data_IF_723811153512
#
_entry.id   IF_723811153512
#
_cell.length_a   1.000
_cell.length_b   1.000
_cell.length_c   1.000
_cell.angle_alpha   90.00
_cell.angle_beta   90.00
_cell.angle_gamma   90.00
#
_symmetry.space_group_name_H-M   'P 1'
#
loop_
_entity.id
_entity.type
_entity.pdbx_description
1 polymer ?
#
# COMPACT_ATOMS: atom_id res chain seq x y z
N UNK A 1 9.67 -30.15 28.13
CA UNK A 1 10.35 -31.65 27.46
C UNK A 1 10.48 -31.25 26.40
N UNK A 2 11.80 -30.94 25.56
CA UNK A 2 13.14 -31.80 25.87
C UNK A 2 13.08 -33.30 25.98
N UNK A 3 13.38 -33.48 24.79
CA UNK A 3 14.78 -34.33 23.81
C UNK A 3 14.26 -34.44 22.32
N UNK A 4 15.02 -34.71 22.17
CA UNK A 4 15.45 -35.08 20.43
C UNK A 4 16.35 -34.02 19.87
N UNK A 5 17.89 -33.08 19.98
CA UNK A 5 18.73 -32.63 18.91
C UNK A 5 20.07 -33.10 19.67
N UNK A 6 20.71 -34.20 19.76
CA UNK A 6 22.12 -34.47 19.25
C UNK A 6 22.61 -35.86 18.64
N UNK A 7 23.68 -35.06 18.08
CA UNK A 7 24.71 -36.11 17.46
C UNK A 7 24.26 -35.94 15.84
N UNK A 8 24.88 -35.50 14.61
CA UNK A 8 26.57 -35.14 14.90
C UNK A 8 27.06 -34.35 13.58
N UNK A 9 27.93 -33.66 14.34
CA UNK A 9 28.92 -32.31 14.11
C UNK A 9 29.97 -32.72 14.29
N UNK A 10 31.27 -33.62 13.75
CA UNK A 10 32.53 -33.24 14.13
C UNK A 10 33.43 -34.29 12.83
N UNK A 11 34.41 -34.57 11.62
CA UNK A 11 35.00 -34.83 11.15
C UNK A 11 35.87 -33.97 10.86
N UNK A 12 36.63 -32.71 10.91
CA UNK A 12 37.61 -32.02 10.38
C UNK A 12 38.74 -32.76 9.69
N UNK A 13 39.82 -31.68 8.88
CA UNK A 13 40.88 -31.93 8.59
C UNK A 13 41.13 -32.32 6.69
N UNK A 14 40.66 -31.03 6.38
CA UNK A 14 42.51 -30.26 5.84
C UNK A 14 43.30 -30.86 4.38
N UNK A 15 43.23 -29.89 3.88
CA UNK A 15 44.20 -29.70 2.59
C UNK A 15 44.43 -28.53 1.97
N UNK A 16 45.54 -27.69 2.31
CA UNK A 16 45.44 -26.77 2.07
C UNK A 16 46.26 -26.45 0.24
N UNK A 17 45.58 -25.57 -0.60
CA UNK A 17 46.58 -24.53 -1.06
C UNK A 17 47.30 -25.65 -2.24
N UNK A 18 47.29 -25.03 -3.97
CA UNK A 18 48.41 -25.06 -4.62
C UNK A 18 47.83 -23.60 -5.90
N UNK A 19 48.39 -23.03 -5.72
CA UNK A 19 48.56 -21.49 -6.77
C UNK A 19 50.61 -21.66 -7.57
N UNK A 20 50.39 -22.02 -8.81
CA UNK A 20 51.71 -21.08 -9.10
C UNK A 20 51.57 -21.42 -10.65
N UNK A 21 51.15 -20.73 -11.60
CA UNK A 21 51.57 -19.59 -12.53
C UNK A 21 51.90 -20.23 -13.50
N UNK A 22 52.33 -20.30 -14.61
CA UNK A 22 53.51 -20.19 -15.81
C UNK A 22 52.30 -20.17 -17.26
N UNK A 23 53.59 -18.74 -17.99
CA UNK A 23 52.54 -18.48 -19.11
C UNK A 23 53.32 -18.85 -20.65
N UNK A 24 52.43 -18.97 -21.41
CA UNK A 24 52.55 -18.53 -22.79
C UNK A 24 53.60 -19.59 -23.49
N UNK A 25 52.97 -20.64 -24.53
CA UNK A 25 53.74 -20.35 -25.97
C UNK A 25 52.27 -20.81 -26.84
N UNK A 26 52.43 -20.18 -28.25
CA UNK A 26 51.72 -20.26 -29.16
C UNK A 26 51.63 -21.59 -30.17
N UNK A 27 50.64 -22.21 -30.11
CA UNK A 27 50.29 -22.61 -31.62
C UNK A 27 49.22 -23.24 -31.89
N UNK A 28 48.46 -22.45 -33.02
CA UNK A 28 47.42 -23.83 -34.11
C UNK A 28 46.83 -24.87 -33.55
N UNK A 29 45.45 -24.94 -34.57
CA UNK A 29 44.66 -25.93 -34.88
C UNK A 29 44.67 -27.10 -34.16
N UNK A 30 43.02 -27.63 -33.30
CA UNK A 30 41.87 -28.11 -34.05
C UNK A 30 40.90 -27.60 -33.41
N UNK A 31 40.00 -27.13 -34.34
CA UNK A 31 38.38 -26.92 -34.10
C UNK A 31 37.45 -27.78 -34.49
N UNK A 32 37.46 -29.05 -33.31
CA UNK A 32 36.10 -29.76 -33.42
C UNK A 32 35.31 -29.29 -32.93
N UNK A 33 34.38 -28.73 -33.52
CA UNK A 33 33.27 -28.61 -33.24
C UNK A 33 32.26 -29.69 -32.79
N UNK A 34 32.33 -30.13 -31.22
CA UNK A 34 31.21 -30.58 -31.22
C UNK A 34 30.11 -30.03 -30.94
N UNK A 35 29.29 -30.19 -32.28
CA UNK A 35 27.82 -29.84 -32.22
C UNK A 35 27.05 -29.98 -31.38
N UNK A 36 26.98 -28.94 -29.79
CA UNK A 36 25.79 -29.90 -29.03
C UNK A 36 24.54 -29.78 -29.44
N UNK A 37 24.08 -31.02 -30.22
CA UNK A 37 22.71 -30.95 -30.45
C UNK A 37 21.70 -30.65 -29.35
N UNK A 38 22.11 -30.40 -27.83
CA UNK A 38 20.95 -30.05 -26.81
C UNK A 38 20.22 -28.66 -26.75
N UNK A 39 20.76 -27.42 -27.90
CA UNK A 39 20.28 -26.10 -28.14
C UNK A 39 18.94 -26.29 -28.57
N UNK A 40 19.01 -26.80 -29.88
CA UNK A 40 17.71 -27.12 -30.71
C UNK A 40 16.82 -27.87 -29.92
N UNK A 41 17.36 -28.91 -29.23
CA UNK A 41 15.51 -29.97 -28.93
C UNK A 41 15.47 -28.90 -27.77
N UNK A 42 16.58 -28.40 -27.08
CA UNK A 42 15.63 -27.31 -25.96
C UNK A 42 14.94 -26.31 -26.46
N UNK A 43 15.14 -26.30 -27.29
CA UNK A 43 14.47 -24.58 -28.16
C UNK A 43 13.32 -25.41 -28.55
N UNK A 44 13.22 -26.52 -29.64
CA UNK A 44 12.14 -26.67 -30.34
C UNK A 44 10.81 -27.48 -29.05
N UNK A 45 11.36 -27.89 -28.13
CA UNK A 45 10.53 -27.96 -26.70
C UNK A 45 9.91 -27.10 -26.22
N UNK A 46 10.75 -26.16 -26.33
CA UNK A 46 10.17 -24.73 -25.12
C UNK A 46 8.98 -24.16 -26.32
N UNK A 47 9.46 -23.86 -27.65
CA UNK A 47 8.27 -23.65 -28.83
C UNK A 47 7.01 -24.45 -28.75
N UNK A 48 7.13 -25.86 -28.43
CA UNK A 48 6.29 -26.63 -28.38
C UNK A 48 5.26 -26.73 -26.92
N UNK A 49 5.71 -26.37 -25.70
CA UNK A 49 5.37 -26.42 -24.50
C UNK A 49 4.76 -25.02 -24.42
N UNK A 50 4.89 -23.93 -25.23
CA UNK A 50 4.13 -22.51 -25.23
C UNK A 50 3.63 -22.89 -26.22
N UNK A 51 3.24 -23.24 -27.45
CA UNK A 51 1.99 -23.36 -28.22
C UNK A 51 0.83 -24.41 -27.10
N UNK A 52 1.20 -25.40 -26.55
CA UNK A 52 0.44 -25.99 -25.97
C UNK A 52 -0.19 -25.32 -24.83
N UNK A 53 0.43 -24.66 -23.97
CA UNK A 53 -0.08 -23.58 -23.05
C UNK A 53 -1.25 -22.41 -23.53
N UNK A 54 -0.73 -22.04 -24.76
CA UNK A 54 -1.92 -21.17 -25.09
C UNK A 54 -2.77 -21.65 -25.88
N UNK A 55 -2.94 -22.57 -26.35
CA UNK A 55 -4.44 -23.59 -26.70
C UNK A 55 -5.44 -23.60 -25.71
N UNK A 56 -4.37 -24.07 -25.01
CA UNK A 56 -4.77 -24.57 -23.03
C UNK A 56 -5.78 -23.63 -22.76
N UNK A 57 -4.98 -22.11 -22.52
CA UNK A 57 -5.62 -21.11 -21.81
C UNK A 57 -6.83 -20.78 -22.23
N UNK A 58 -6.94 -20.56 -23.93
CA UNK A 58 -7.76 -20.16 -24.95
C UNK A 58 -8.84 -21.39 -24.78
N UNK A 59 -8.64 -22.03 -25.01
CA UNK A 59 -10.02 -23.40 -24.59
C UNK A 59 -10.34 -23.84 -23.37
N UNK A 60 -9.88 -23.44 -22.79
CA UNK A 60 -10.26 -23.85 -21.28
C UNK A 60 -10.75 -22.61 -20.50
N UNK A 61 -10.28 -21.88 -20.64
CA UNK A 61 -10.56 -20.42 -20.09
C UNK A 61 -11.09 -18.92 -20.81
N UNK A 62 -11.26 -19.26 -21.54
CA UNK A 62 -11.39 -18.36 -22.99
C UNK A 62 -10.90 -16.88 -23.04
N UNK A 63 -9.40 -17.26 -23.08
CA UNK A 63 -8.45 -15.84 -23.03
C UNK A 63 -8.45 -15.88 -24.49
N UNK A 64 -8.11 -14.20 -24.77
CA UNK A 64 -7.67 -14.04 -26.10
C UNK A 64 -6.44 -14.70 -26.26
N UNK A 65 -6.05 -14.90 -27.76
CA UNK A 65 -4.59 -15.44 -27.95
C UNK A 65 -3.29 -14.28 -27.23
N UNK A 66 -3.92 -13.24 -27.42
CA UNK A 66 -3.07 -12.25 -27.11
C UNK A 66 -2.52 -12.10 -25.63
N UNK A 67 -3.50 -12.32 -24.92
CA UNK A 67 -3.45 -12.30 -23.33
C UNK A 67 -2.64 -14.04 -23.00
N UNK A 68 -3.16 -15.04 -23.46
CA UNK A 68 -3.01 -16.24 -23.91
C UNK A 68 -1.61 -16.60 -23.93
N UNK A 69 -0.64 -15.68 -25.05
CA UNK A 69 0.50 -15.33 -24.98
C UNK A 69 1.44 -15.11 -24.34
N UNK A 70 0.71 -13.72 -23.89
CA UNK A 70 1.90 -13.50 -22.56
C UNK A 70 1.52 -13.73 -21.45
N UNK A 71 0.60 -14.93 -21.09
CA UNK A 71 0.57 -16.08 -19.54
C UNK A 71 1.40 -16.81 -19.94
N UNK A 72 1.42 -17.69 -21.39
CA UNK A 72 2.57 -18.93 -21.57
C UNK A 72 3.94 -17.85 -21.49
N UNK A 73 4.17 -16.77 -21.54
CA UNK A 73 6.14 -16.34 -21.29
C UNK A 73 6.35 -16.47 -19.96
N UNK A 74 5.05 -16.93 -18.66
CA UNK A 74 5.14 -16.59 -17.49
C UNK A 74 4.99 -18.39 -16.92
N UNK A 75 4.43 -19.30 -17.60
CA UNK A 75 4.06 -20.41 -17.80
C UNK A 75 4.27 -21.01 -18.60
N UNK A 76 4.73 -22.26 -18.61
CA UNK A 76 4.88 -23.64 -19.56
C UNK A 76 4.29 -25.04 -19.28
N UNK A 77 3.04 -25.20 -19.51
CA UNK A 77 2.15 -26.21 -19.23
C UNK A 77 2.74 -27.95 -19.96
N UNK A 78 2.74 -29.08 -19.07
CA UNK A 78 3.08 -30.42 -20.03
C UNK A 78 2.21 -31.15 -20.34
N UNK A 79 1.14 -30.73 -19.89
CA UNK A 79 -0.11 -31.33 -19.95
C UNK A 79 -1.37 -30.80 -19.58
N UNK A 80 -2.65 -31.09 -19.67
CA UNK A 80 -3.82 -30.56 -19.34
C UNK A 80 -4.69 -30.88 -17.65
N UNK A 81 -3.78 -32.09 -17.40
CA UNK A 81 -4.33 -32.85 -15.86
C UNK A 81 -4.33 -31.95 -14.62
N UNK A 82 -2.68 -31.46 -14.65
CA UNK A 82 -2.39 -30.94 -13.56
C UNK A 82 -3.07 -29.76 -13.91
N UNK A 83 -3.68 -28.46 -14.28
CA UNK A 83 -4.19 -27.49 -14.77
C UNK A 83 -5.29 -27.14 -14.48
N UNK A 84 -5.82 -28.67 -14.80
CA UNK A 84 -7.55 -28.74 -15.03
C UNK A 84 -8.18 -29.34 -13.69
N UNK A 85 -6.97 -29.80 -12.82
CA UNK A 85 -7.29 -30.42 -11.41
C UNK A 85 -7.27 -28.68 -10.67
N UNK A 86 -6.33 -27.66 -11.05
CA UNK A 86 -6.23 -26.55 -9.97
C UNK A 86 -7.67 -25.63 -10.62
N UNK A 87 -8.51 -25.41 -11.36
CA UNK A 87 -9.69 -25.14 -12.10
C UNK A 87 -10.60 -25.70 -11.55
N UNK A 88 -10.43 -27.07 -10.96
CA UNK A 88 -11.69 -27.38 -10.94
C UNK A 88 -11.57 -27.61 -9.33
N UNK A 89 -10.36 -27.32 -8.03
CA UNK A 89 -10.28 -26.68 -7.10
C UNK A 89 -10.99 -25.85 -7.20
N UNK A 90 -10.29 -24.58 -8.00
CA UNK A 90 -11.39 -22.99 -7.64
C UNK A 90 -12.54 -23.31 -7.84
N UNK A 91 -13.56 -24.27 -8.71
CA UNK A 91 -14.71 -23.94 -8.85
C UNK A 91 -15.37 -24.70 -7.63
N UNK A 92 -14.81 -25.53 -7.07
CA UNK A 92 -15.07 -26.36 -6.22
C UNK A 92 -15.26 -25.66 -4.59
N UNK A 93 -15.07 -24.52 -4.63
CA UNK A 93 -14.93 -23.47 -3.62
C UNK A 93 -15.73 -22.32 -4.66
N UNK A 94 -16.21 -22.29 -5.35
CA UNK A 94 -17.26 -21.40 -6.26
C UNK A 94 -16.33 -20.24 -6.83
N UNK A 95 -15.35 -20.61 -7.34
CA UNK A 95 -15.00 -19.28 -8.15
C UNK A 95 -15.64 -19.44 -9.47
N UNK A 96 -16.18 -18.08 -9.55
CA UNK A 96 -16.81 -18.02 -11.16
C UNK A 96 -15.37 -18.52 -12.61
N UNK A 97 -15.74 -18.45 -13.86
CA UNK A 97 -15.19 -18.67 -14.78
C UNK A 97 -13.83 -17.37 -15.06
N UNK A 98 -14.85 -16.04 -14.69
CA UNK A 98 -14.49 -14.67 -14.96
C UNK A 98 -13.10 -14.45 -13.36
N UNK A 99 -13.36 -14.84 -12.23
CA UNK A 99 -12.50 -15.07 -10.90
C UNK A 99 -11.25 -15.83 -11.58
N UNK A 100 -11.71 -16.87 -11.56
CA UNK A 100 -10.36 -18.08 -12.28
C UNK A 100 -9.44 -17.81 -13.43
N UNK A 101 -10.37 -16.61 -14.56
CA UNK A 101 -9.55 -15.73 -15.49
C UNK A 101 -8.46 -15.24 -14.67
N UNK A 102 -9.32 -14.42 -13.50
CA UNK A 102 -8.52 -13.24 -13.01
C UNK A 102 -7.28 -13.51 -12.04
N UNK A 103 -7.31 -14.63 -11.84
CA UNK A 103 -6.04 -15.19 -10.74
C UNK A 103 -5.28 -15.63 -11.57
N UNK A 104 -5.44 -16.92 -12.64
CA UNK A 104 -4.39 -17.21 -13.27
C UNK A 104 -3.84 -16.11 -14.54
N UNK A 105 -4.35 -15.34 -14.61
CA UNK A 105 -3.78 -14.21 -15.71
C UNK A 105 -2.64 -13.08 -14.78
N UNK A 106 -2.76 -13.31 -13.16
CA UNK A 106 -2.10 -12.17 -12.31
C UNK A 106 -1.41 -12.97 -12.06
N UNK A 107 -1.55 -14.43 -11.53
CA UNK A 107 -0.98 -15.62 -11.13
C UNK A 107 -0.75 -16.46 -11.72
N UNK A 108 0.22 -16.76 -12.56
CA UNK A 108 0.08 -17.83 -13.84
C UNK A 108 0.58 -19.32 -13.81
N UNK A 109 1.59 -19.31 -12.84
CA UNK A 109 1.89 -20.02 -11.94
C UNK A 109 1.00 -21.22 -10.80
N UNK A 110 0.25 -20.75 -10.76
CA UNK A 110 -1.40 -21.26 -9.45
C UNK A 110 -1.37 -22.84 -10.70
N UNK A 111 -1.30 -22.79 -11.96
CA UNK A 111 -1.72 -23.91 -12.51
C UNK A 111 -0.54 -24.81 -13.06
N UNK A 112 0.48 -24.85 -12.04
CA UNK A 112 1.13 -25.36 -11.67
C UNK A 112 1.45 -26.29 -10.40
N UNK A 113 0.88 -25.98 -9.51
CA UNK A 113 0.75 -26.27 -7.88
C UNK A 113 -0.28 -27.62 -7.89
N UNK A 114 0.11 -28.41 -7.03
CA UNK A 114 -0.43 -29.32 -6.71
C UNK A 114 -1.73 -29.13 -5.85
N UNK A 115 -2.80 -29.36 -6.27
CA UNK A 115 -4.33 -28.88 -5.26
C UNK A 115 -4.50 -28.87 -3.77
N UNK A 116 -4.15 -30.56 -3.69
CA UNK A 116 -4.13 -31.27 -2.08
C UNK A 116 -3.19 -30.76 -1.81
N UNK A 117 -1.79 -30.66 -2.06
CA UNK A 117 -0.81 -30.46 -0.94
C UNK A 117 -0.33 -29.19 -0.87
N UNK A 118 -0.77 -28.09 -1.44
CA UNK A 118 -0.98 -26.50 -1.76
C UNK A 118 -1.95 -25.75 -1.17
N UNK A 119 -2.65 -25.93 -2.21
CA UNK A 119 -4.17 -24.62 -2.74
C UNK A 119 -4.93 -25.32 -1.79
N UNK A 120 -5.18 -26.65 -1.52
CA UNK A 120 -6.62 -27.26 -1.12
C UNK A 120 -6.39 -26.76 0.77
N UNK A 121 -5.17 -26.94 1.40
CA UNK A 121 -5.24 -26.95 2.95
C UNK A 121 -5.08 -25.20 3.33
N UNK A 122 -4.65 -24.41 2.28
CA UNK A 122 -5.05 -22.79 2.69
C UNK A 122 -6.13 -22.28 2.55
N UNK A 123 -6.98 -22.82 1.91
CA UNK A 123 -8.35 -22.33 1.22
C UNK A 123 -9.31 -22.91 3.10
N UNK A 124 -9.29 -24.00 2.98
CA UNK A 124 -9.78 -24.84 4.16
C UNK A 124 -9.50 -24.06 5.00
N UNK A 125 -8.22 -22.88 5.63
CA UNK A 125 -7.55 -22.74 6.78
C UNK A 125 -8.09 -21.52 6.68
N UNK A 126 -8.89 -20.89 5.66
CA UNK A 126 -9.20 -19.70 5.75
C UNK A 126 -10.77 -19.60 5.79
N UNK A 127 -11.17 -20.75 5.54
CA UNK A 127 -12.58 -21.02 5.95
C UNK A 127 -12.82 -21.50 7.27
N UNK A 128 -12.04 -22.07 8.00
CA UNK A 128 -11.48 -21.88 9.49
C UNK A 128 -11.58 -21.14 10.42
N UNK A 129 -10.94 -19.91 9.46
CA UNK A 129 -11.21 -18.91 10.47
C UNK A 129 -11.86 -18.20 10.36
N UNK A 130 -13.34 -18.80 9.58
CA UNK A 130 -14.73 -17.62 9.64
C UNK A 130 -14.59 -17.21 7.88
N UNK A 131 -13.86 -17.21 7.14
CA UNK A 131 -13.93 -16.54 5.85
C UNK A 131 -15.13 -17.21 4.98
N UNK A 132 -16.49 -16.21 4.74
CA UNK A 132 -17.10 -16.87 3.97
C UNK A 132 -17.05 -17.61 2.53
N UNK A 133 -17.53 -18.24 1.68
CA UNK A 133 -16.96 -18.47 0.04
C UNK A 133 -16.92 -17.12 -0.68
N UNK A 134 -17.48 -16.65 -0.28
CA UNK A 134 -17.71 -15.02 -1.29
C UNK A 134 -16.95 -14.12 -1.03
N UNK A 135 -16.32 -14.36 0.36
CA UNK A 135 -15.13 -13.35 1.10
C UNK A 135 -14.08 -13.87 0.29
N UNK A 136 -13.81 -15.06 0.54
CA UNK A 136 -12.54 -16.28 0.62
C UNK A 136 -12.41 -16.01 -1.09
N UNK A 137 -12.92 -15.88 -2.29
CA UNK A 137 -12.99 -15.02 -3.87
C UNK A 137 -12.51 -13.68 -3.70
N UNK A 138 -12.97 -12.83 -2.74
CA UNK A 138 -12.68 -11.64 -2.98
C UNK A 138 -11.09 -11.46 -2.57
N UNK A 139 -10.62 -12.10 -1.40
CA UNK A 139 -9.48 -12.20 -0.48
C UNK A 139 -8.24 -12.98 -1.54
N UNK A 140 -8.64 -14.03 -2.39
CA UNK A 140 -7.93 -14.32 -3.51
C UNK A 140 -7.35 -13.53 -4.33
N UNK A 141 -8.50 -13.33 -4.84
CA UNK A 141 -8.45 -11.57 -6.10
C UNK A 141 -7.26 -10.67 -5.69
N UNK A 142 -7.93 -10.25 -4.38
CA UNK A 142 -7.50 -8.83 -3.82
C UNK A 142 -5.93 -9.36 -3.46
N UNK A 143 -5.32 -10.55 -3.26
CA UNK A 143 -4.28 -10.88 -2.21
C UNK A 143 -3.70 -12.69 -2.90
N UNK A 144 -3.18 -12.30 -4.17
CA UNK A 144 -2.93 -13.74 -4.86
C UNK A 144 -1.53 -14.36 -3.99
N UNK A 145 -0.99 -13.51 -3.50
CA UNK A 145 0.28 -14.26 -2.76
C UNK A 145 0.09 -14.69 -1.42
N UNK A 146 -1.03 -14.77 -1.42
CA UNK A 146 -1.70 -16.29 -0.23
C UNK A 146 -1.37 -17.62 -1.12
N UNK A 147 -1.48 -18.14 -2.21
CA UNK A 147 -1.43 -19.14 -2.59
C UNK A 147 -0.15 -19.49 -3.03
N UNK A 148 0.95 -18.23 -2.89
CA UNK A 148 2.42 -18.42 -2.82
C UNK A 148 3.19 -19.10 -2.00
N UNK A 149 2.59 -18.48 -0.54
CA UNK A 149 3.48 -19.36 0.90
C UNK A 149 3.20 -19.68 1.51
N UNK A 150 4.04 -20.75 2.43
CA UNK A 150 3.54 -21.49 3.09
C UNK A 150 2.48 -21.61 4.18
N UNK A 151 1.67 -22.18 3.98
CA UNK A 151 0.37 -22.14 5.30
C UNK A 151 1.03 -22.19 6.80
N UNK A 152 1.75 -23.26 6.64
CA UNK A 152 2.25 -23.61 8.22
C UNK A 152 3.36 -22.57 8.52
N UNK A 153 4.29 -22.31 7.56
CA UNK A 153 5.51 -21.35 7.90
C UNK A 153 4.96 -19.77 7.92
N UNK A 154 3.78 -19.07 7.35
CA UNK A 154 3.92 -18.29 7.08
C UNK A 154 2.18 -17.65 7.43
N UNK A 155 0.91 -18.07 6.90
CA UNK A 155 -0.59 -17.95 6.76
C UNK A 155 -0.82 -17.98 8.22
N UNK A 156 -0.34 -18.76 8.83
CA UNK A 156 -1.09 -19.25 10.22
C UNK A 156 -0.25 -18.79 11.18
N UNK A 157 1.35 -18.09 11.49
CA UNK A 157 2.06 -17.56 12.05
C UNK A 157 1.54 -16.14 12.08
N UNK A 158 0.96 -15.92 11.03
CA UNK A 158 0.73 -14.19 10.90
C UNK A 158 -0.69 -13.98 11.41
N UNK A 159 -1.15 -14.87 11.00
CA UNK A 159 -2.58 -14.70 11.95
C UNK A 159 -3.10 -15.24 13.33
N UNK A 160 -2.16 -16.49 13.52
CA UNK A 160 -2.27 -16.30 15.03
C UNK A 160 -1.13 -14.99 15.72
N UNK A 161 -0.15 -14.62 14.98
CA UNK A 161 0.04 -13.24 15.64
C UNK A 161 -1.09 -12.01 15.72
N UNK A 162 -1.97 -11.85 14.40
CA UNK A 162 -2.68 -10.03 14.81
C UNK A 162 -3.77 -10.75 15.67
N UNK A 163 -4.15 -12.24 16.15
CA UNK A 163 -5.32 -12.83 17.00
C UNK A 163 -4.30 -12.72 18.55
N UNK A 164 -3.53 -12.62 18.62
CA UNK A 164 -2.69 -12.22 19.83
C UNK A 164 -2.48 -11.07 20.74
N UNK A 165 -3.15 -9.86 19.73
CA UNK A 165 -3.17 -8.44 19.84
C UNK A 165 -4.33 -7.68 19.60
N UNK A 166 -5.56 -8.63 19.40
CA UNK A 166 -6.82 -8.39 19.19
C UNK A 166 -7.81 -8.91 19.49
N UNK A 167 -8.90 -8.62 19.92
CA UNK A 167 -9.92 -8.84 20.68
C UNK A 167 -10.42 -9.95 20.43
N UNK A 168 -10.91 -10.00 19.38
CA UNK A 168 -11.32 -11.27 18.82
C UNK A 168 -10.95 -12.07 17.16
N UNK A 169 -11.76 -12.94 16.92
CA UNK A 169 -11.03 -13.80 15.51
C UNK A 169 -11.71 -13.11 14.37
N UNK A 170 -12.89 -12.25 14.69
CA UNK A 170 -13.44 -11.38 13.73
C UNK A 170 -12.57 -10.17 13.55
N UNK A 171 -11.88 -9.73 14.03
CA UNK A 171 -11.28 -8.77 14.11
C UNK A 171 -9.86 -9.27 13.55
N UNK A 172 -9.39 -10.29 13.69
CA UNK A 172 -8.08 -10.87 13.55
C UNK A 172 -7.89 -11.28 11.99
N UNK A 173 -9.13 -11.88 11.35
CA UNK A 173 -9.99 -12.14 10.13
C UNK A 173 -9.92 -10.71 9.11
N UNK A 174 -10.57 -9.74 10.15
CA UNK A 174 -10.52 -8.49 8.83
C UNK A 174 -8.88 -8.09 8.74
N UNK A 175 -8.07 -7.85 10.07
CA UNK A 175 -6.74 -7.69 10.04
C UNK A 175 -6.17 -8.34 8.82
N UNK A 176 -6.34 -9.14 8.46
CA UNK A 176 -5.58 -10.07 7.53
C UNK A 176 -6.11 -10.30 6.26
N UNK A 177 -7.57 -10.17 6.17
CA UNK A 177 -7.73 -9.12 4.78
C UNK A 177 -7.23 -7.98 4.40
N UNK A 178 -6.81 -7.25 5.21
CA UNK A 178 -6.39 -5.73 4.85
C UNK A 178 -5.06 -5.89 4.30
N UNK A 179 -4.13 -7.28 4.66
CA UNK A 179 -2.53 -6.96 4.43
C UNK A 179 -2.52 -7.61 3.34
N UNK A 180 -2.22 -6.95 2.05
CA UNK A 180 -2.02 -6.80 0.61
C UNK A 180 -1.19 -7.00 0.02
N UNK A 181 0.18 -7.64 1.36
CA UNK A 181 1.69 -8.29 0.88
C UNK A 181 1.75 -8.61 1.99
N UNK A 182 1.76 -10.20 1.96
CA UNK A 182 2.04 -11.08 2.54
C UNK A 182 3.92 -11.29 3.08
N UNK A 183 4.01 -11.27 4.66
CA UNK A 183 5.12 -10.70 5.19
C UNK A 183 6.49 -11.77 4.97
N UNK A 184 7.66 -11.44 4.81
CA UNK A 184 8.88 -12.62 5.24
C UNK A 184 8.80 -13.40 6.50
N UNK A 185 8.99 -14.36 6.43
CA UNK A 185 9.18 -14.96 7.70
C UNK A 185 10.27 -14.40 8.99
N UNK A 186 10.96 -13.45 8.46
CA UNK A 186 11.52 -12.56 9.10
C UNK A 186 10.73 -11.45 9.42
N UNK A 187 9.62 -11.02 9.09
CA UNK A 187 8.98 -10.18 9.08
C UNK A 187 7.65 -10.22 10.12
N UNK A 188 6.64 -12.06 10.13
CA UNK A 188 5.74 -12.39 11.00
C UNK A 188 6.43 -11.56 12.88
N UNK A 189 8.03 -12.23 13.05
CA UNK A 189 8.61 -11.69 14.20
C UNK A 189 8.39 -10.45 14.48
N UNK A 190 8.24 -9.65 13.68
CA UNK A 190 8.56 -8.20 13.83
C UNK A 190 7.16 -7.38 14.65
N UNK A 191 5.92 -7.86 14.50
CA UNK A 191 4.93 -7.67 15.18
C UNK A 191 5.24 -7.19 17.06
N UNK A 192 5.96 -8.52 17.63
CA UNK A 192 5.95 -8.43 19.16
C UNK A 192 7.17 -7.11 19.33
N UNK A 193 8.17 -7.49 18.68
CA UNK A 193 9.13 -6.07 18.87
C UNK A 193 8.81 -5.07 19.01
N UNK A 194 7.36 -4.37 17.65
CA UNK A 194 7.03 -2.82 17.29
C UNK A 194 6.04 -2.80 18.05
N UNK A 195 5.53 -3.83 18.65
CA UNK A 195 4.41 -3.28 19.81
C UNK A 195 4.66 -3.26 21.08
N UNK A 196 5.68 -3.80 21.72
CA UNK A 196 6.90 -3.56 22.94
C UNK A 196 6.99 -2.46 22.89
N UNK A 197 7.95 -1.74 21.60
CA UNK A 197 8.61 -0.19 21.46
C UNK A 197 6.83 0.47 21.83
N UNK A 198 6.17 0.36 21.34
CA UNK A 198 4.99 1.72 21.78
C UNK A 198 4.29 1.16 23.14
N UNK A 199 4.58 -0.06 23.82
CA UNK A 199 3.57 -0.06 24.85
C UNK A 199 5.33 0.49 25.99
N UNK A 200 6.40 0.17 25.92
CA UNK A 200 7.35 0.68 26.45
C UNK A 200 7.39 2.29 26.59
N UNK A 201 6.70 2.95 25.91
CA UNK A 201 6.62 4.98 25.45
C UNK A 201 5.36 4.82 25.87
N UNK A 202 4.50 4.47 26.73
CA UNK A 202 3.29 4.57 27.11
C UNK A 202 2.10 4.23 26.48
N UNK A 203 2.09 4.31 24.73
CA UNK A 203 1.16 4.14 23.94
C UNK A 203 0.15 3.03 24.39
N UNK A 204 -1.41 3.45 24.65
CA UNK A 204 -2.52 2.61 25.66
C UNK A 204 -2.77 1.44 24.16
N UNK A 205 -3.52 0.43 24.93
CA UNK A 205 -3.87 -1.12 24.07
C UNK A 205 -5.07 -0.85 23.26
N UNK A 206 -5.37 0.45 23.28
CA UNK A 206 -6.47 0.74 22.52
C UNK A 206 -5.88 1.05 21.43
N UNK A 207 -4.66 1.52 21.48
CA UNK A 207 -3.90 2.56 20.28
C UNK A 207 -3.36 1.47 19.39
N UNK A 208 -2.79 0.13 20.15
CA UNK A 208 -2.06 -0.71 19.60
C UNK A 208 -2.83 -1.79 18.92
N UNK A 209 -4.05 -1.71 19.41
CA UNK A 209 -5.38 -2.37 18.65
C UNK A 209 -5.52 -2.11 17.43
N UNK A 210 -5.57 -0.49 17.26
CA UNK A 210 -6.03 -0.08 16.17
C UNK A 210 -4.80 0.22 15.11
N UNK A 211 -3.59 -0.03 15.41
CA UNK A 211 -2.54 -0.51 14.55
C UNK A 211 -2.70 -1.85 13.78
N UNK A 212 -2.89 -2.74 14.65
CA UNK A 212 -2.83 -4.11 14.27
C UNK A 212 -4.31 -4.24 13.52
N UNK A 213 -5.27 -3.38 13.75
CA UNK A 213 -6.98 -3.85 12.99
C UNK A 213 -6.64 -3.03 11.71
N UNK A 214 -6.47 -1.76 11.48
CA UNK A 214 -6.26 -0.42 10.63
C UNK A 214 -5.26 -0.53 9.71
N UNK A 215 -4.23 -0.49 10.24
CA UNK A 215 -2.48 -0.13 9.68
C UNK A 215 -1.47 -1.69 9.84
N UNK A 216 -2.53 -2.39 9.78
CA UNK A 216 -2.06 -3.52 9.97
C UNK A 216 -0.43 -3.98 9.21
N UNK A 217 -0.24 -3.35 8.00
CA UNK A 217 1.15 -3.47 7.62
C UNK A 217 2.24 -2.82 8.50
N UNK A 218 1.93 -1.65 9.67
CA UNK A 218 3.16 -1.53 10.40
C UNK A 218 3.29 -1.97 11.64
N UNK A 219 2.59 -3.33 11.81
CA UNK A 219 2.90 -4.25 12.93
C UNK A 219 3.89 -5.18 12.47
N UNK A 220 4.06 -5.51 11.25
CA UNK A 220 4.69 -6.22 10.54
C UNK A 220 6.41 -5.63 9.87
N UNK A 221 6.13 -3.67 9.58
CA UNK A 221 7.52 -3.07 9.36
C UNK A 221 8.85 -3.90 9.93
N UNK A 222 10.37 -3.57 9.43
CA UNK A 222 11.56 -3.64 9.64
C UNK A 222 11.90 -3.21 11.27
N UNK A 223 12.06 -3.58 12.05
CA UNK A 223 11.82 -3.30 13.20
C UNK A 223 12.73 -1.53 13.69
N UNK A 224 13.83 -1.43 12.76
CA UNK A 224 14.80 -0.64 12.87
C UNK A 224 14.21 0.43 12.29
N UNK A 225 13.53 0.45 11.17
CA UNK A 225 12.47 1.48 10.44
C UNK A 225 10.73 2.00 11.46
N UNK A 226 10.61 1.14 11.93
CA UNK A 226 9.71 1.30 12.86
C UNK A 226 9.95 2.00 13.56
N UNK A 227 10.97 1.48 14.86
CA UNK A 227 11.27 3.23 15.96
C UNK A 227 12.28 4.15 15.41
N UNK A 228 12.41 4.22 13.97
CA UNK A 228 12.63 5.13 13.66
C UNK A 228 11.67 6.33 13.31
N UNK A 229 10.58 5.20 13.02
CA UNK A 229 9.35 6.12 12.89
C UNK A 229 8.71 6.91 14.31
N UNK A 230 8.89 5.67 14.94
CA UNK A 230 8.68 6.16 16.48
C UNK A 230 9.09 7.83 17.24
N UNK A 231 10.24 7.01 17.29
CA UNK A 231 11.21 8.30 17.33
C UNK A 231 10.82 9.65 16.83
N UNK A 232 10.80 9.35 15.49
CA UNK A 232 10.47 10.92 14.89
C UNK A 232 9.21 11.13 15.62
N UNK A 233 7.83 10.61 15.80
CA UNK A 233 6.38 10.99 15.77
C UNK A 233 6.68 11.67 17.76
N UNK A 234 7.45 11.36 18.16
CA UNK A 234 7.93 11.76 19.31
C UNK A 234 8.45 12.98 19.62
N UNK A 235 9.86 12.89 19.07
CA UNK A 235 10.53 14.23 18.18
C UNK A 235 9.71 15.27 18.07
N UNK A 236 8.55 15.07 17.48
CA UNK A 236 7.67 15.96 16.43
C UNK A 236 6.68 16.28 17.70
N UNK A 237 6.79 15.66 18.90
CA UNK A 237 5.81 16.26 19.98
C UNK A 237 4.45 15.32 19.83
N UNK A 238 4.03 14.54 19.30
CA UNK A 238 2.78 13.63 19.03
C UNK A 238 2.52 13.05 20.34
N UNK A 239 1.44 13.06 20.93
CA UNK A 239 1.56 12.54 22.22
C UNK A 239 1.27 10.87 22.20
N UNK A 240 1.79 10.25 22.91
CA UNK A 240 1.56 8.86 22.22
C UNK A 240 0.68 8.19 23.41
N UNK A 241 -0.28 9.11 24.20
CA UNK A 241 -1.69 8.48 24.78
C UNK A 241 -2.68 8.43 23.78
N UNK A 242 -2.96 9.56 22.61
CA UNK A 242 -3.29 9.68 21.83
C UNK A 242 -3.60 8.62 20.51
N UNK A 243 -4.84 8.67 19.55
CA UNK A 243 -4.66 8.02 18.25
C UNK A 243 -3.84 8.17 17.27
N UNK A 244 -3.98 9.73 17.48
CA UNK A 244 -3.09 11.01 16.13
C UNK A 244 -1.47 10.20 16.58
N UNK A 245 -0.92 9.27 17.54
CA UNK A 245 0.62 9.01 17.24
C UNK A 245 0.40 7.94 16.37
N UNK A 246 -0.42 6.81 16.12
CA UNK A 246 -0.36 5.96 15.28
C UNK A 246 -0.43 6.36 14.16
N UNK A 247 -1.34 7.53 13.89
CA UNK A 247 -1.69 7.96 12.46
C UNK A 247 -0.35 8.47 11.96
N UNK A 248 0.55 9.34 12.99
CA UNK A 248 2.01 10.10 12.29
C UNK A 248 2.95 8.97 11.82
N UNK A 249 2.84 7.83 12.96
CA UNK A 249 4.00 6.63 12.53
C UNK A 249 3.18 5.79 10.89
N UNK A 250 1.91 6.33 11.22
CA UNK A 250 1.46 5.45 9.56
C UNK A 250 2.03 6.56 8.43
N UNK A 251 1.86 7.36 8.49
CA UNK A 251 2.12 8.77 7.42
C UNK A 251 3.36 8.60 7.27
N UNK A 252 4.48 8.27 8.55
CA UNK A 252 6.00 8.19 8.09
C UNK A 252 6.15 6.95 7.01
N UNK A 253 5.46 5.78 7.45
CA UNK A 253 5.90 4.52 7.63
C UNK A 253 5.45 4.36 5.38
N UNK A 254 4.87 5.04 5.28
CA UNK A 254 4.50 5.11 3.58
C UNK A 254 5.12 5.86 2.91
N UNK A 255 6.16 6.86 3.26
CA UNK A 255 7.35 7.68 2.78
C UNK A 255 8.72 7.47 2.85
N UNK A 256 9.39 7.55 2.18
CA UNK A 256 10.99 7.36 1.94
C UNK A 256 11.60 8.28 2.93
N UNK A 257 12.25 8.28 3.80
CA UNK A 257 13.06 9.32 4.65
C UNK A 257 13.05 10.54 3.91
N UNK A 258 13.96 10.04 3.00
CA UNK A 258 13.81 12.15 2.48
C UNK A 258 12.96 12.41 1.51
N UNK A 259 11.63 11.99 1.47
CA UNK A 259 10.76 12.27 1.12
C UNK A 259 9.74 13.12 1.75
N UNK A 260 9.62 12.88 2.95
CA UNK A 260 9.07 13.54 4.27
C UNK A 260 9.47 14.75 5.15
N UNK A 261 11.08 14.22 4.88
CA UNK A 261 12.27 15.12 5.27
C UNK A 261 11.99 16.47 4.04
N UNK A 262 12.09 16.65 2.80
CA UNK A 262 12.06 17.35 1.76
C UNK A 262 10.22 18.33 1.50
N UNK A 263 9.75 17.79 2.10
CA UNK A 263 8.10 17.87 2.14
C UNK A 263 8.22 18.95 3.59
N UNK A 264 8.93 18.41 4.47
CA UNK A 264 8.99 19.49 6.23
C UNK A 264 9.95 20.78 5.34
N UNK A 265 10.76 20.60 4.59
CA UNK A 265 11.54 21.69 4.51
C UNK A 265 10.74 22.60 3.33
N UNK A 266 9.85 21.88 2.43
CA UNK A 266 8.88 23.18 1.83
C UNK A 266 8.29 24.11 2.93
N UNK A 267 7.87 24.13 3.99
CA UNK A 267 7.84 24.96 5.22
C UNK A 267 8.54 25.82 5.48
N UNK A 268 9.82 25.57 5.81
CA UNK A 268 10.87 25.75 5.80
C UNK A 268 10.99 27.42 5.53
N UNK A 269 10.86 27.10 3.61
CA UNK A 269 11.11 27.99 2.52
C UNK A 269 9.68 29.22 2.72
N UNK A 270 8.80 29.05 3.23
CA UNK A 270 7.79 29.79 3.96
C UNK A 270 8.17 30.54 4.93
N UNK A 271 9.46 30.27 5.85
CA UNK A 271 9.38 31.14 6.83
C UNK A 271 8.82 30.30 8.62
N UNK A 272 8.98 28.61 8.52
CA UNK A 272 8.42 28.40 9.30
C UNK A 272 9.41 27.76 9.77
N UNK A 273 9.91 28.07 11.00
CA UNK A 273 11.05 27.34 12.06
C UNK A 273 10.23 25.61 11.99
N UNK A 274 11.58 25.34 12.34
CA UNK A 274 11.74 23.42 12.65
C UNK A 274 10.28 22.55 13.80
N UNK A 275 10.02 23.43 14.79
CA UNK A 275 9.50 23.43 15.60
C UNK A 275 7.76 23.89 15.50
N UNK A 276 7.64 24.68 14.41
CA UNK A 276 6.18 25.17 14.11
C UNK A 276 6.27 24.35 13.23
N UNK A 277 6.99 23.40 12.49
CA UNK A 277 6.86 22.45 11.39
C UNK A 277 6.47 21.50 11.76
N UNK A 278 7.32 20.56 12.81
CA UNK A 278 7.21 19.87 13.91
C UNK A 278 5.62 19.55 14.13
N UNK A 279 5.27 21.39 15.03
CA UNK A 279 3.82 21.34 15.98
C UNK A 279 2.31 21.15 14.92
N UNK A 280 2.83 21.95 12.97
CA UNK A 280 1.94 21.46 12.63
C UNK A 280 1.41 19.92 12.17
N UNK A 281 2.89 19.66 11.74
CA UNK A 281 2.70 18.09 11.85
C UNK A 281 2.12 17.01 12.67
N UNK A 282 2.37 17.74 13.91
CA UNK A 282 1.66 16.76 15.20
C UNK A 282 0.00 17.08 15.22
N UNK A 283 -0.02 17.87 15.27
CA UNK A 283 -2.21 18.26 14.76
C UNK A 283 -2.54 17.70 13.40
N UNK A 284 -1.49 17.46 12.44
CA UNK A 284 -2.23 16.81 11.22
C UNK A 284 -1.27 16.35 10.34
N UNK A 285 -0.84 14.98 10.55
CA UNK A 285 -0.02 14.16 10.25
C UNK A 285 0.01 14.35 8.65
N UNK A 286 -1.03 13.91 8.26
CA UNK A 286 -1.81 13.64 6.94
C UNK A 286 -1.82 15.10 6.10
N UNK A 287 -0.95 16.20 6.62
CA UNK A 287 -0.07 17.36 5.44
C UNK A 287 1.06 16.80 4.66
N UNK A 288 1.76 15.10 5.39
CA UNK A 288 2.67 15.22 4.63
C UNK A 288 2.35 14.09 3.09
N UNK A 289 0.93 13.67 3.03
CA UNK A 289 0.28 12.71 2.53
C UNK A 289 0.31 13.58 0.95
N UNK A 290 0.17 14.88 0.83
CA UNK A 290 0.10 15.96 -0.24
C UNK A 290 1.53 15.69 -0.77
N UNK A 291 0.78 16.08 -2.17
CA UNK A 291 2.33 16.05 -2.97
C UNK A 291 3.32 17.49 -2.90
N UNK A 292 4.50 17.90 -3.17
CA UNK A 292 5.24 19.05 -3.16
C UNK A 292 4.17 20.06 -3.52
N UNK A 293 4.18 20.09 -4.83
CA UNK A 293 3.17 20.79 -5.92
C UNK A 293 1.99 21.15 -4.82
N UNK A 294 1.51 20.45 -4.75
CA UNK A 294 -0.09 20.88 -3.85
C UNK A 294 0.29 21.40 -2.81
N UNK A 295 1.62 21.09 -1.65
CA UNK A 295 1.64 21.85 -0.64
C UNK A 295 2.43 23.57 -0.78
N UNK A 296 3.08 23.60 -1.96
CA UNK A 296 3.90 24.35 -2.94
C UNK A 296 2.60 25.60 -3.15
N UNK A 297 1.71 25.13 -3.67
CA UNK A 297 0.79 25.76 -4.63
C UNK A 297 -0.29 26.60 -3.67
N UNK A 298 -0.68 25.78 -2.40
CA UNK A 298 -1.30 26.05 -1.51
C UNK A 298 -0.87 26.91 -0.37
N UNK A 299 0.07 26.41 -0.24
CA UNK A 299 1.00 28.01 0.29
C UNK A 299 1.33 29.13 0.01
N UNK A 300 1.84 29.13 -1.07
CA UNK A 300 1.81 30.72 -1.69
C UNK A 300 0.71 31.06 -2.26
N UNK A 301 -0.85 30.67 -2.42
CA UNK A 301 -2.09 31.03 -2.43
C UNK A 301 -1.89 31.88 -1.49
N UNK A 302 -2.14 30.30 0.07
CA UNK A 302 -2.48 31.48 1.10
C UNK A 302 -1.83 32.45 1.64
N UNK A 303 -0.76 32.24 1.25
CA UNK A 303 0.04 33.37 2.07
C UNK A 303 0.16 34.56 1.19
N UNK A 304 0.48 34.53 -0.15
CA UNK A 304 0.78 35.62 -0.87
C UNK A 304 -0.61 36.35 -1.37
N UNK A 305 -1.82 35.50 -1.48
CA UNK A 305 -2.83 35.64 -2.44
C UNK A 305 -3.79 36.25 -1.34
N UNK A 306 -4.30 34.99 -0.41
CA UNK A 306 -4.87 35.56 1.21
C UNK A 306 -4.69 36.26 2.13
N UNK A 307 -3.27 36.35 2.08
CA UNK A 307 -2.72 37.34 2.88
C UNK A 307 -2.73 36.80 4.10
N UNK A 308 -2.69 35.40 4.20
CA UNK A 308 -3.35 34.81 5.94
C UNK A 308 -1.48 34.43 6.58
N UNK A 309 -1.45 35.05 7.97
CA UNK A 309 -0.71 34.67 8.79
C UNK A 309 -0.39 33.27 8.75
N UNK A 310 1.15 33.17 8.87
CA UNK A 310 1.89 31.55 8.75
C UNK A 310 1.76 30.74 9.92
N UNK A 311 1.23 31.67 10.84
CA UNK A 311 1.33 30.93 12.38
C UNK A 311 -0.57 30.12 12.53
N UNK A 312 -1.08 30.86 11.90
CA UNK A 312 -2.80 30.77 11.83
C UNK A 312 -3.08 29.32 10.62
N UNK A 313 -1.84 29.35 9.81
CA UNK A 313 -2.10 27.88 8.80
C UNK A 313 -1.30 26.85 9.63
N UNK A 314 -0.09 27.29 10.74
CA UNK A 314 0.27 26.30 11.48
C UNK A 314 -0.84 25.43 12.27
N UNK A 315 -1.36 26.64 12.74
CA UNK A 315 -2.61 26.37 13.77
C UNK A 315 -3.53 25.18 13.48
N UNK A 316 -3.98 25.44 12.33
CA UNK A 316 -4.72 24.60 11.29
C UNK A 316 -4.04 23.76 9.90
N UNK A 317 -3.36 22.58 10.23
CA UNK A 317 -2.80 22.02 8.89
C UNK A 317 -3.56 21.77 8.15
N UNK A 318 -4.64 21.13 8.57
CA UNK A 318 -5.77 20.12 8.11
C UNK A 318 -6.50 21.24 6.65
N UNK A 319 -6.17 22.37 6.56
CA UNK A 319 -6.51 23.64 5.64
C UNK A 319 -5.85 23.34 4.42
N UNK A 320 -4.73 22.92 4.35
CA UNK A 320 -3.98 22.29 3.12
C UNK A 320 -4.41 20.79 2.54
N UNK A 321 -5.42 20.22 3.33
CA UNK A 321 -6.24 18.90 2.89
C UNK A 321 -6.80 19.41 1.87
N UNK A 322 -7.79 20.43 1.90
CA UNK A 322 -8.85 20.89 1.12
C UNK A 322 -8.22 21.17 -0.53
N UNK A 323 -9.20 20.80 -1.36
CA UNK A 323 -8.32 21.17 -3.00
C UNK A 323 -8.15 22.44 -2.88
N UNK A 324 -7.39 22.85 -3.17
CA UNK A 324 -7.15 24.67 -3.85
C UNK A 324 -7.69 25.08 -4.69
N UNK A 325 -8.17 24.18 -5.83
CA UNK A 325 -8.72 25.08 -7.16
C UNK A 325 -10.05 24.32 -7.12
N UNK A 326 -10.82 23.62 -6.58
CA UNK A 326 -12.37 23.29 -6.09
C UNK A 326 -12.83 23.18 -5.09
N UNK A 327 -12.24 24.25 -3.98
CA UNK A 327 -12.98 24.62 -2.51
C UNK A 327 -11.70 25.72 -2.00
N UNK A 328 -10.63 25.94 -2.34
CA UNK A 328 -10.08 27.36 -1.68
C UNK A 328 -10.34 28.46 -2.50
N UNK A 329 -9.71 28.51 -3.43
CA UNK A 329 -10.08 29.16 -4.37
C UNK A 329 -11.60 29.88 -5.09
N UNK A 330 -12.45 29.28 -5.03
CA UNK A 330 -13.99 29.28 -5.32
C UNK A 330 -14.44 30.45 -4.42
N UNK A 331 -14.08 29.82 -3.14
CA UNK A 331 -14.75 30.30 -1.82
C UNK A 331 -13.88 31.66 -1.52
N UNK A 332 -12.68 31.35 -1.48
CA UNK A 332 -12.06 33.06 -1.51
C UNK A 332 -12.66 33.98 -2.49
N UNK A 333 -12.79 33.51 -3.30
CA UNK A 333 -13.13 34.33 -4.92
C UNK A 333 -14.58 35.23 -4.64
N UNK A 334 -15.30 34.28 -4.18
CA UNK A 334 -16.69 34.85 -3.69
C UNK A 334 -16.97 35.91 -2.16
N UNK A 335 -16.36 35.23 -1.53
CA UNK A 335 -15.69 36.35 -0.07
C UNK A 335 -14.95 37.29 -0.50
N UNK A 336 -14.18 37.74 -1.29
CA UNK A 336 -13.28 38.67 -2.00
C UNK A 336 -14.53 39.66 -2.90
N UNK A 337 -14.81 39.22 -3.30
CA UNK A 337 -16.22 40.15 -4.33
C UNK A 337 -17.46 40.38 -3.35
N UNK A 338 -17.91 39.46 -2.48
CA UNK A 338 -18.73 40.32 -1.35
C UNK A 338 -18.13 41.29 -0.43
N UNK A 339 -16.72 41.34 0.08
CA UNK A 339 -16.18 42.11 1.23
C UNK A 339 -15.84 43.45 0.39
N UNK A 340 -15.65 43.21 -1.08
CA UNK A 340 -15.34 44.15 -2.48
C UNK A 340 -16.70 45.14 -2.45
N UNK A 341 -18.22 44.60 -2.34
CA UNK A 341 -18.90 44.93 -2.49
C UNK A 341 -19.56 45.60 -0.76
N UNK A 342 -18.86 45.49 -0.31
CA UNK A 342 -19.06 45.82 1.64
C UNK A 342 -20.66 44.94 2.00
N UNK A 343 -20.87 43.63 1.53
CA UNK A 343 -22.06 43.08 2.07
C UNK A 343 -21.53 41.91 2.84
N UNK A 344 -20.14 42.14 3.44
CA UNK A 344 -19.40 40.64 4.54
C UNK A 344 -18.60 41.90 5.19
N UNK A 345 -19.28 42.37 6.59
CA UNK A 345 -18.92 43.41 7.77
C UNK A 345 -18.28 42.95 8.60
N UNK A 346 -18.34 41.76 9.16
CA UNK A 346 -18.13 41.04 10.34
C UNK A 346 -16.51 40.26 9.48
N UNK A 347 -15.50 40.20 10.49
CA UNK A 347 -14.36 39.34 10.24
C UNK A 347 -14.87 37.67 10.30
N UNK A 348 -15.14 37.75 9.24
CA UNK A 348 -15.46 35.96 9.44
C UNK A 348 -13.98 35.31 9.08
N UNK A 349 -13.95 34.47 10.20
CA UNK A 349 -12.57 33.24 9.96
C UNK A 349 -12.50 32.49 8.45
N UNK A 350 -11.57 32.78 7.61
CA UNK A 350 -11.21 32.10 5.92
C UNK A 350 -11.55 30.47 6.31
N UNK A 351 -10.66 30.43 7.29
CA UNK A 351 -10.86 28.59 7.42
C UNK A 351 -11.99 28.49 7.73
N UNK A 352 -12.32 29.07 8.75
CA UNK A 352 -14.28 28.55 9.04
C UNK A 352 -15.21 28.25 7.37
N UNK A 353 -14.99 29.54 6.66
CA UNK A 353 -15.42 29.48 5.46
C UNK A 353 -14.83 28.23 3.69
N UNK A 354 -14.11 27.93 4.40
CA UNK A 354 -13.55 26.55 3.87
C UNK A 354 -13.95 25.15 4.31
N UNK A 355 -14.00 25.12 5.38
CA UNK A 355 -14.50 24.21 6.17
C UNK A 355 -16.09 23.72 5.72
N UNK A 356 -16.85 24.90 5.75
CA UNK A 356 -18.26 24.94 5.37
C UNK A 356 -18.41 23.56 4.24
N UNK A 357 -19.74 23.15 4.46
CA UNK A 357 -20.26 21.71 4.08
C UNK A 357 -20.69 22.60 2.52
N UNK A 358 -20.70 21.72 1.09
CA UNK A 358 -21.51 22.63 -0.10
C UNK A 358 -22.52 23.55 0.38
N UNK A 359 -23.76 22.62 0.34
CA UNK A 359 -24.76 23.30 0.52
C UNK A 359 -25.04 24.61 1.35
N UNK A 360 -24.63 24.41 2.54
CA UNK A 360 -23.80 25.79 3.86
C UNK A 360 -23.48 26.77 3.20
N UNK A 361 -22.16 26.54 2.63
CA UNK A 361 -21.02 27.66 1.91
C UNK A 361 -21.97 28.20 0.51
N UNK A 362 -23.13 28.22 -0.05
CA UNK A 362 -23.83 28.06 -1.14
C UNK A 362 -25.01 28.74 -0.62
N UNK A 363 -25.90 28.29 0.26
CA UNK A 363 -26.94 29.27 0.78
C UNK A 363 -26.44 30.44 1.73
N UNK A 364 -25.42 30.35 2.60
CA UNK A 364 -25.02 31.24 3.64
C UNK A 364 -24.18 32.68 2.55
N UNK A 365 -23.39 31.87 1.08
CA UNK A 365 -23.03 33.25 0.71
C UNK A 365 -22.71 33.32 -0.55
N UNK A 366 -23.59 32.34 -1.26
CA UNK A 366 -23.90 33.04 -2.76
C UNK A 366 -25.37 32.71 -2.97
N UNK A 367 -25.87 32.03 -2.31
CA UNK A 367 -27.51 32.47 -3.16
C UNK A 367 -28.14 33.42 -1.99
N UNK A 368 -28.12 33.87 -0.63
CA UNK A 368 -27.95 35.08 -0.05
C UNK A 368 -27.86 36.40 -0.69
N UNK A 369 -27.05 36.35 -1.28
CA UNK A 369 -26.30 37.34 -1.87
C UNK A 369 -26.84 37.42 -3.48
N UNK A 370 -27.25 36.94 -4.15
CA UNK A 370 -27.86 36.37 -5.29
C UNK A 370 -28.34 37.43 -5.94
N UNK A 371 -28.97 38.26 -5.38
CA UNK A 371 -29.81 39.29 -6.04
C UNK A 371 -29.00 40.53 -5.90
N UNK A 372 -27.99 40.75 -4.65
CA UNK A 372 -27.03 41.88 -4.48
C UNK A 372 -26.05 41.99 -5.42
N UNK A 373 -25.49 40.31 -5.75
CA UNK A 373 -24.09 40.23 -6.67
C UNK A 373 -24.74 39.10 -7.37
N UNK A 374 -25.18 39.02 -8.99
CA UNK A 374 -25.69 37.96 -9.43
C UNK A 374 -24.83 36.95 -9.94
N UNK A 375 -23.38 37.68 -10.00
CA UNK A 375 -22.44 36.91 -10.70
C UNK A 375 -22.02 36.09 -9.95
N UNK A 376 -22.10 36.05 -8.70
CA UNK A 376 -21.30 35.17 -7.58
C UNK A 376 -21.34 33.63 -7.39
N UNK A 377 -22.41 33.24 -8.45
CA UNK A 377 -22.16 31.97 -8.61
C UNK A 377 -21.16 31.78 -10.25
N UNK A 378 -21.24 32.50 -10.82
CA UNK A 378 -20.44 32.17 -12.00
C UNK A 378 -19.08 32.59 -11.39
N UNK A 379 -18.54 33.45 -10.58
CA UNK A 379 -17.34 33.38 -9.43
C UNK A 379 -17.07 32.21 -8.57
N UNK A 380 -18.25 31.36 -8.37
CA UNK A 380 -18.39 30.26 -7.37
C UNK A 380 -17.48 29.13 -8.23
N UNK A 381 -18.15 29.07 -9.82
CA UNK A 381 -17.68 27.86 -10.56
C UNK A 381 -16.74 28.18 -11.17
N UNK A 382 -16.62 29.30 -11.07
CA UNK A 382 -14.80 29.65 -12.11
C UNK A 382 -14.73 29.36 -13.45
N UNK A 383 -13.93 29.43 -14.20
CA UNK A 383 -13.55 29.64 -15.78
C UNK A 383 -13.56 28.25 -16.02
N UNK A 384 -13.94 27.07 -15.40
CA UNK A 384 -13.89 25.39 -15.71
C UNK A 384 -14.58 24.59 -15.14
N UNK A 385 -15.88 24.65 -14.19
CA UNK A 385 -16.86 24.30 -12.95
C UNK A 385 -18.35 23.52 -13.97
N UNK A 386 -18.61 22.35 -14.08
CA UNK A 386 -20.00 21.85 -14.37
C UNK A 386 -20.81 22.32 -13.14
N UNK A 387 -22.13 22.67 -13.65
CA UNK A 387 -22.97 22.73 -12.69
C UNK A 387 -23.07 21.66 -11.79
N UNK A 388 -23.33 21.97 -10.43
CA UNK A 388 -23.60 21.05 -9.54
C UNK A 388 -25.17 20.31 -9.77
N UNK A 389 -25.64 19.38 -9.96
CA UNK A 389 -26.52 18.73 -10.02
C UNK A 389 -27.04 18.57 -8.12
N UNK A 390 -28.55 19.31 -8.09
CA UNK A 390 -28.99 19.04 -6.70
C UNK A 390 -29.57 17.77 -6.65
N UNK A 391 -28.79 17.03 -5.81
CA UNK A 391 -29.98 15.51 -5.66
C UNK A 391 -30.34 16.00 -3.89
#
# INVERSE_FOLDING_TARGET
>A
MLAFLITRLSSSLSLKSRIQLGLLHHNASHFFNSFSSASTLSESNQGKRKLITVSYLMSSLGLSRKVATEVSKKVQLKDPNQPNSVLNLFRSYGFSDTQIYTVVTMHPRVLLSKPEKNLLPRLRFLQSIGFSSAELQDLIISNYGLLRVSLEQYIIPCYEALKSFLHDDKEAKIALKRLRRFCSRKTVTNIAQNIKVLRDIGVPQSSVSLLVAKFVHLAFVDHAKFVEYVKFAEEAGVDPSKSMFINAVSVLSQLKKSTWQSKLDIFKKYGWTRNVTLSAFSKHPQCLMLSKENITKSMSFLVDEVGMPLKDIARRPSLLHYSLEQRIIPRYSVIKALKKKGLVKREISFISIVRYGEKKFLEKFVTRFHTSVPQLLNIYKGPSGPLPQVQ
#
